data_IF_947161599610
#
_entry.id   IF_947161599610
#
_cell.length_a   1.000
_cell.length_b   1.000
_cell.length_c   1.000
_cell.angle_alpha   90.00
_cell.angle_beta   90.00
_cell.angle_gamma   90.00
#
_symmetry.space_group_name_H-M   'P 1'
#
loop_
_entity.id
_entity.type
_entity.pdbx_description
1 polymer ?
#
# COMPACT_ATOMS: atom_id res chain seq x y z
N UNK A 1 -17.00 -20.26 0.79
CA UNK A 1 -18.17 -20.13 -0.42
C UNK A 1 -18.42 -18.61 0.00
N UNK A 2 -18.80 -18.15 0.93
CA UNK A 2 -19.45 -17.12 1.27
C UNK A 2 -17.81 -15.79 0.83
N UNK A 3 -16.56 -15.90 1.23
CA UNK A 3 -15.79 -14.82 1.05
C UNK A 3 -15.38 -15.28 -0.60
N UNK A 4 -15.64 -16.57 -1.41
CA UNK A 4 -15.80 -15.72 -3.09
C UNK A 4 -16.38 -14.85 -3.60
N UNK A 5 -18.02 -15.31 -3.03
CA UNK A 5 -18.70 -14.38 -3.34
C UNK A 5 -18.86 -12.36 -3.22
N UNK A 6 -17.95 -11.92 -1.91
CA UNK A 6 -17.76 -10.83 -1.43
C UNK A 6 -16.44 -10.65 -2.50
N UNK A 7 -15.57 -11.36 -3.27
CA UNK A 7 -14.47 -10.87 -3.53
C UNK A 7 -15.18 -10.80 -5.16
N UNK A 8 -15.92 -11.36 -5.57
CA UNK A 8 -16.60 -11.64 -7.19
C UNK A 8 -17.92 -10.19 -6.94
N UNK A 9 -17.97 -10.12 -5.53
CA UNK A 9 -18.81 -8.63 -5.70
C UNK A 9 -18.16 -7.76 -6.16
N UNK A 10 -16.78 -7.63 -5.28
CA UNK A 10 -16.27 -6.74 -5.40
C UNK A 10 -15.21 -6.43 -6.54
N UNK A 11 -15.23 -7.05 -7.51
CA UNK A 11 -14.79 -7.35 -8.70
C UNK A 11 -15.68 -6.39 -9.90
N UNK A 12 -16.90 -7.17 -9.26
CA UNK A 12 -18.12 -6.89 -10.29
C UNK A 12 -18.51 -5.03 -10.20
N UNK A 13 -18.12 -4.68 -8.56
CA UNK A 13 -18.18 -3.11 -8.22
C UNK A 13 -16.43 -2.30 -9.24
N UNK A 14 -15.74 -3.26 -9.14
CA UNK A 14 -14.61 -2.86 -9.75
C UNK A 14 -14.54 -2.39 -11.24
N UNK A 15 -15.61 -3.65 -12.12
CA UNK A 15 -15.75 -3.49 -13.37
C UNK A 15 -16.73 -1.88 -13.64
N UNK A 16 -17.68 -2.12 -12.76
CA UNK A 16 -18.82 -0.66 -12.92
C UNK A 16 -17.78 0.33 -12.82
N UNK A 17 -17.13 0.67 -12.14
CA UNK A 17 -16.05 2.02 -12.01
C UNK A 17 -15.22 2.14 -13.22
N UNK A 18 -14.72 0.90 -14.17
CA UNK A 18 -13.90 1.09 -15.41
C UNK A 18 -14.65 2.10 -16.10
N UNK A 19 -16.08 1.82 -16.14
CA UNK A 19 -17.12 2.23 -17.75
C UNK A 19 -17.29 3.22 -17.12
N UNK A 20 -17.09 4.35 -16.42
CA UNK A 20 -17.52 5.89 -15.73
C UNK A 20 -16.02 6.20 -16.40
N UNK A 21 -14.64 6.17 -15.98
CA UNK A 21 -13.65 7.12 -16.46
C UNK A 21 -13.02 7.60 -18.12
N UNK A 22 -13.87 8.63 -18.19
CA UNK A 22 -13.21 8.86 -19.29
C UNK A 22 -13.35 10.34 -19.07
N UNK A 23 -12.62 10.99 -18.65
CA UNK A 23 -12.21 12.33 -18.15
C UNK A 23 -11.20 13.37 -18.47
N UNK A 24 -11.29 14.58 -19.01
CA UNK A 24 -9.94 15.16 -19.32
C UNK A 24 -9.09 15.49 -17.84
N UNK A 25 -7.84 14.80 -18.80
CA UNK A 25 -6.49 15.21 -17.78
C UNK A 25 -6.50 17.15 -17.04
N UNK A 26 -6.77 17.15 -15.90
CA UNK A 26 -7.39 18.42 -15.33
C UNK A 26 -5.73 18.94 -14.59
N UNK A 27 -5.04 18.18 -14.63
CA UNK A 27 -3.53 18.20 -13.66
C UNK A 27 -2.66 17.55 -14.09
N UNK A 28 -0.97 17.46 -13.97
CA UNK A 28 0.07 17.59 -13.96
C UNK A 28 -0.11 15.89 -12.68
N UNK A 29 -0.70 16.82 -11.86
CA UNK A 29 -0.75 15.84 -10.47
C UNK A 29 -1.90 14.57 -10.53
N UNK A 30 -2.41 14.31 -11.88
CA UNK A 30 -4.07 13.63 -12.16
C UNK A 30 -3.13 12.41 -12.89
N UNK A 31 -3.31 11.18 -12.73
CA UNK A 31 -2.65 10.23 -13.54
C UNK A 31 -3.73 9.86 -14.76
N UNK A 32 -3.44 8.95 -15.81
CA UNK A 32 -4.68 9.14 -16.91
C UNK A 32 -5.68 8.50 -16.81
N UNK A 33 -6.91 8.68 -16.73
CA UNK A 33 -7.87 8.19 -16.58
C UNK A 33 -8.87 7.79 -14.75
N UNK A 34 -8.21 9.38 -14.14
CA UNK A 34 -8.37 9.24 -13.01
C UNK A 34 -9.70 10.40 -12.54
N UNK A 35 -10.34 10.94 -11.76
CA UNK A 35 -10.92 11.36 -11.17
C UNK A 35 -10.94 11.87 -9.54
N UNK A 36 -10.84 13.15 -9.40
CA UNK A 36 -10.57 13.53 -8.46
C UNK A 36 -12.36 13.85 -7.54
N UNK A 37 -12.14 12.91 -6.16
CA UNK A 37 -12.79 12.77 -5.32
C UNK A 37 -12.41 13.53 -3.86
N UNK A 38 -13.22 14.51 -3.00
CA UNK A 38 -13.31 14.88 -1.57
C UNK A 38 -13.24 13.62 -0.81
N UNK A 39 -13.94 12.53 -0.72
CA UNK A 39 -14.29 11.37 -0.33
C UNK A 39 -12.62 10.39 0.19
N UNK A 40 -12.74 9.36 0.84
CA UNK A 40 -11.20 8.55 0.71
C UNK A 40 -12.26 7.29 1.01
N UNK A 41 -12.49 6.36 -0.37
CA UNK A 41 -13.68 5.56 -0.24
C UNK A 41 -12.60 4.34 0.48
N UNK A 42 -13.28 3.45 0.90
CA UNK A 42 -12.71 2.14 1.75
C UNK A 42 -12.85 0.54 0.88
N UNK A 43 -11.72 0.96 -0.03
CA UNK A 43 -11.68 -0.77 -0.56
C UNK A 43 -11.19 -1.70 0.49
N UNK A 44 -11.36 -2.99 0.64
CA UNK A 44 -10.63 -3.87 1.15
C UNK A 44 -11.09 -5.29 0.66
N UNK A 45 -10.97 -6.50 1.32
CA UNK A 45 -11.16 -8.09 0.87
C UNK A 45 -12.48 -8.32 1.95
N UNK A 46 -12.86 -7.33 2.03
CA UNK A 46 -14.17 -7.98 3.31
C UNK A 46 -13.72 -8.18 4.59
N UNK A 47 -12.43 -8.40 4.94
CA UNK A 47 -12.12 -9.03 6.22
C UNK A 47 -11.41 -7.59 6.42
N UNK A 48 -11.61 -7.58 7.85
CA UNK A 48 -11.04 -6.06 8.63
C UNK A 48 -11.07 -6.63 9.91
N UNK A 49 -9.18 -7.22 10.48
CA UNK A 49 -8.66 -7.98 11.46
C UNK A 49 -8.88 -6.90 12.29
N UNK A 50 -8.82 -7.23 14.02
CA UNK A 50 -8.50 -6.30 14.86
C UNK A 50 -7.29 -6.14 15.12
N UNK A 51 -6.66 -5.11 15.37
CA UNK A 51 -5.15 -4.68 15.61
C UNK A 51 -4.97 -3.78 16.58
N UNK A 52 -4.33 -4.29 17.39
CA UNK A 52 -4.04 -3.28 18.86
C UNK A 52 -2.72 -3.00 18.69
N UNK A 53 -2.23 -1.71 18.41
CA UNK A 53 -0.84 -1.00 17.74
C UNK A 53 0.12 -0.81 19.20
N UNK A 54 -0.47 -1.29 20.28
CA UNK A 54 0.54 -1.45 21.49
C UNK A 54 0.80 -2.38 21.73
N UNK A 55 0.27 -3.78 20.93
CA UNK A 55 0.94 -4.94 21.22
C UNK A 55 1.53 -5.65 19.72
N UNK A 56 1.24 -4.81 18.71
CA UNK A 56 1.31 -5.29 17.13
C UNK A 56 2.91 -5.28 16.94
N UNK A 57 3.59 -5.93 16.16
CA UNK A 57 4.83 -5.84 16.10
C UNK A 57 5.04 -6.05 14.39
N UNK A 58 5.65 -5.53 13.50
CA UNK A 58 6.38 -5.77 12.32
C UNK A 58 7.08 -6.21 11.96
N UNK A 59 6.67 -7.88 11.66
CA UNK A 59 7.95 -8.93 10.71
C UNK A 59 8.35 -8.69 9.88
N UNK A 60 10.05 -8.77 10.22
CA UNK A 60 10.84 -8.08 8.72
C UNK A 60 11.81 -9.08 8.53
N UNK A 61 11.32 -9.69 7.24
CA UNK A 61 12.45 -10.30 7.33
C UNK A 61 13.07 -10.61 5.56
N UNK A 62 14.17 -11.24 5.52
CA UNK A 62 15.19 -11.35 4.56
C UNK A 62 16.36 -12.69 4.78
N UNK A 63 16.56 -13.31 3.72
CA UNK A 63 17.39 -13.92 3.66
C UNK A 63 18.35 -14.96 4.68
N UNK A 64 18.60 -13.70 5.41
CA UNK A 64 19.41 -13.57 6.98
C UNK A 64 19.04 -13.87 7.76
N UNK A 65 18.13 -13.15 8.47
CA UNK A 65 17.36 -12.61 9.83
C UNK A 65 15.86 -12.53 9.83
N UNK A 66 15.46 -12.60 10.50
CA UNK A 66 14.28 -12.13 11.66
C UNK A 66 14.18 -11.11 12.10
N UNK A 67 13.43 -10.13 12.30
CA UNK A 67 13.31 -8.88 13.36
C UNK A 67 11.48 -8.71 13.52
N UNK A 68 11.44 -8.47 14.95
CA UNK A 68 9.96 -7.81 15.10
C UNK A 68 10.31 -6.93 15.87
N UNK A 69 9.87 -5.91 15.55
CA UNK A 69 9.65 -4.48 15.59
C UNK A 69 8.33 -3.68 16.10
N UNK A 70 8.17 -3.22 17.48
CA UNK A 70 7.02 -2.59 18.16
C UNK A 70 6.77 -1.21 16.90
N UNK A 71 5.26 -0.81 17.27
CA UNK A 71 5.29 0.43 16.46
C UNK A 71 6.02 1.80 17.53
N UNK A 72 6.81 1.42 18.52
CA UNK A 72 7.53 2.01 19.56
C UNK A 72 8.85 2.45 19.26
N UNK A 73 9.51 1.20 18.23
CA UNK A 73 10.83 0.72 17.67
C UNK A 73 11.00 1.54 16.34
N UNK A 74 9.60 1.60 15.96
CA UNK A 74 9.99 2.36 14.30
C UNK A 74 9.85 3.47 14.36
N UNK A 75 8.87 4.21 15.91
CA UNK A 75 9.34 5.60 15.92
C UNK A 75 10.23 5.92 16.06
N UNK A 76 11.34 5.38 16.77
CA UNK A 76 12.47 5.79 17.32
C UNK A 76 13.66 5.99 16.06
N UNK A 77 13.10 5.58 14.63
CA UNK A 77 13.76 5.90 13.35
C UNK A 77 13.78 6.62 12.96
N UNK A 78 12.48 7.98 13.67
CA UNK A 78 12.11 8.94 13.07
C UNK A 78 10.71 8.90 12.59
N UNK A 79 10.18 10.06 12.57
CA UNK A 79 8.57 10.09 12.29
C UNK A 79 8.58 11.44 11.18
N UNK A 80 7.83 11.40 10.41
CA UNK A 80 7.56 12.49 9.62
C UNK A 80 6.09 12.66 8.97
N UNK A 81 5.98 13.85 8.80
CA UNK A 81 4.72 14.06 8.27
C UNK A 81 4.68 14.28 6.73
N UNK A 82 3.82 13.69 6.14
CA UNK A 82 3.63 13.86 4.40
C UNK A 82 2.28 14.18 4.41
N UNK A 83 2.46 14.97 3.08
CA UNK A 83 1.44 15.32 2.34
C UNK A 83 1.42 15.01 0.66
N UNK A 84 0.65 13.90 0.32
CA UNK A 84 0.83 13.05 -1.03
C UNK A 84 -0.40 12.63 -1.39
N UNK A 85 -0.56 12.49 -2.76
CA UNK A 85 -1.24 11.78 -3.10
C UNK A 85 -1.66 10.58 -3.59
N UNK A 86 -3.11 10.93 -3.55
CA UNK A 86 -3.22 8.87 -3.14
C UNK A 86 -4.23 8.21 -4.72
N UNK A 87 -3.33 7.34 -5.16
CA UNK A 87 -4.27 7.16 -6.41
C UNK A 87 -4.95 5.39 -6.82
N UNK A 88 -6.52 5.21 -6.58
CA UNK A 88 -7.04 4.25 -6.75
C UNK A 88 -7.08 3.36 -8.24
N UNK A 89 -6.88 2.34 -8.27
CA UNK A 89 -6.95 1.69 -9.86
C UNK A 89 -8.73 1.66 -10.37
N UNK A 90 -9.48 1.88 -9.23
CA UNK A 90 -10.86 2.05 -9.38
C UNK A 90 -11.36 3.51 -9.81
N UNK A 91 -9.97 4.19 -10.45
CA UNK A 91 -10.43 5.66 -11.33
C UNK A 91 -10.64 6.47 -10.43
N UNK A 92 -10.63 7.13 -9.43
CA UNK A 92 -10.40 7.99 -8.76
C UNK A 92 -9.23 8.46 -7.41
N UNK A 93 -8.56 9.58 -7.59
CA UNK A 93 -7.58 10.05 -7.03
C UNK A 93 -7.86 10.88 -5.96
N UNK A 94 -7.57 10.90 -4.93
CA UNK A 94 -7.31 12.18 -3.23
C UNK A 94 -6.28 12.82 -3.45
N UNK A 95 -6.23 14.15 -3.31
CA UNK A 95 -5.10 14.45 -3.34
C UNK A 95 -5.07 15.57 -2.27
N UNK A 96 -3.38 15.32 -1.85
CA UNK A 96 -3.08 16.72 -0.46
C UNK A 96 -3.53 15.01 0.89
N UNK A 97 -3.27 14.38 0.75
CA UNK A 97 -3.85 12.96 1.82
C UNK A 97 -2.48 13.34 3.01
N UNK A 98 -3.02 14.02 4.14
CA UNK A 98 -2.02 14.02 4.99
C UNK A 98 -1.77 12.68 6.24
N UNK A 99 -0.42 11.98 5.98
CA UNK A 99 -0.29 11.28 6.85
C UNK A 99 0.79 11.64 8.09
N UNK A 100 1.07 11.21 9.02
CA UNK A 100 2.51 10.93 9.95
C UNK A 100 2.92 9.41 9.67
N UNK A 101 4.29 9.13 9.49
CA UNK A 101 4.35 7.84 9.56
C UNK A 101 6.15 7.81 9.12
N UNK A 102 6.61 6.54 9.25
CA UNK A 102 7.84 5.94 9.48
C UNK A 102 8.67 6.09 8.09
N UNK A 103 9.78 7.20 7.77
CA UNK A 103 10.32 6.93 6.43
C UNK A 103 11.04 5.51 5.90
N UNK A 104 10.64 5.04 4.94
CA UNK A 104 11.05 3.57 4.81
C UNK A 104 12.17 3.37 4.51
N UNK A 105 13.26 4.68 3.87
CA UNK A 105 14.54 4.58 4.17
C UNK A 105 15.36 4.28 5.40
N UNK A 106 14.55 4.72 6.29
CA UNK A 106 15.24 4.60 7.54
C UNK A 106 15.26 3.32 8.19
N UNK A 107 13.87 2.34 7.36
CA UNK A 107 13.60 1.00 8.25
C UNK A 107 14.82 0.55 7.21
N UNK A 108 15.02 0.77 6.04
CA UNK A 108 15.89 0.03 5.10
C UNK A 108 17.38 -0.16 5.88
N UNK A 109 17.76 1.38 6.24
CA UNK A 109 18.82 1.92 7.09
C UNK A 109 19.39 1.33 8.26
N UNK A 110 18.37 0.61 9.19
CA UNK A 110 18.14 -0.03 10.56
C UNK A 110 18.14 -1.43 10.51
N UNK A 111 17.25 -1.94 9.57
CA UNK A 111 17.47 -3.24 9.31
C UNK A 111 18.64 -3.84 8.30
N UNK A 112 19.16 -3.28 6.87
CA UNK A 112 20.12 -3.46 6.50
C UNK A 112 19.82 -5.00 5.81
N UNK A 113 19.00 -4.76 4.68
CA UNK A 113 18.64 -6.08 4.28
C UNK A 113 19.81 -6.85 3.11
N UNK A 114 19.96 -7.85 2.73
CA UNK A 114 20.91 -8.53 2.14
C UNK A 114 20.94 -7.21 0.59
N UNK A 115 21.99 -6.97 0.42
CA UNK A 115 21.92 -6.46 -0.83
C UNK A 115 21.30 -6.75 -2.54
N UNK A 116 21.27 -7.89 -2.54
CA UNK A 116 20.76 -8.91 -3.32
C UNK A 116 19.23 -8.58 -3.20
N UNK A 117 18.17 -7.96 -2.35
CA UNK A 117 16.99 -7.87 -2.38
C UNK A 117 16.99 -7.13 -3.54
N UNK A 118 15.15 -7.76 -4.39
CA UNK A 118 15.06 -7.02 -5.39
C UNK A 118 13.60 -6.34 -5.50
N UNK A 119 12.89 -6.99 -4.93
CA UNK A 119 11.83 -7.31 -4.24
C UNK A 119 11.11 -7.00 -2.58
N UNK A 120 10.45 -5.75 -2.37
CA UNK A 120 9.54 -6.03 -1.33
C UNK A 120 7.96 -6.77 -1.42
N UNK A 121 8.14 -7.43 -0.47
CA UNK A 121 6.95 -8.42 -0.56
C UNK A 121 6.04 -7.77 0.95
N UNK A 122 4.82 -7.46 0.73
CA UNK A 122 4.05 -6.63 1.99
C UNK A 122 3.04 -7.85 2.24
N UNK A 123 2.91 -8.15 3.39
CA UNK A 123 1.70 -8.96 3.96
C UNK A 123 0.65 -7.93 4.86
N UNK A 124 -0.82 -8.39 4.43
CA UNK A 124 -1.54 -7.74 5.32
C UNK A 124 -2.30 -8.78 6.27
N UNK A 125 -3.24 -8.56 7.48
CA UNK A 125 -3.32 -9.10 8.47
C UNK A 125 -4.74 -9.82 8.08
N UNK A 126 -5.66 -9.03 7.19
CA UNK A 126 -6.60 -9.65 5.85
C UNK A 126 -6.30 -10.91 5.37
N UNK A 127 -5.20 -11.34 5.03
CA UNK A 127 -4.60 -11.88 4.08
C UNK A 127 -4.25 -11.56 3.08
N UNK A 128 -4.23 -9.97 2.47
CA UNK A 128 -3.32 -9.35 1.58
C UNK A 128 -2.20 -9.60 1.23
N UNK A 129 -1.55 -9.44 0.16
CA UNK A 129 -0.34 -9.30 -0.19
C UNK A 129 0.31 -8.56 -1.31
N UNK A 130 1.00 -8.12 -1.61
CA UNK A 130 1.74 -7.63 -3.08
C UNK A 130 2.93 -6.88 -2.78
N UNK A 131 3.67 -7.17 -4.07
CA UNK A 131 5.23 -7.08 -4.05
C UNK A 131 5.58 -5.44 -4.39
N UNK A 132 6.43 -5.46 -4.48
CA UNK A 132 6.77 -4.05 -4.94
C UNK A 132 8.69 -4.04 -5.28
N UNK A 133 9.04 -3.19 -6.59
CA UNK A 133 10.38 -3.45 -6.77
C UNK A 133 11.15 -2.56 -6.06
N UNK A 134 12.38 -2.87 -5.80
CA UNK A 134 13.45 -2.30 -4.82
C UNK A 134 13.87 -0.62 -5.17
N UNK A 135 13.46 -0.56 -6.59
CA UNK A 135 13.62 0.71 -7.10
C UNK A 135 12.16 1.82 -6.56
N UNK A 136 11.16 1.05 -6.30
CA UNK A 136 10.15 2.40 -6.03
C UNK A 136 10.55 2.09 -4.25
N UNK A 137 10.86 1.46 -3.63
CA UNK A 137 10.72 1.06 -2.31
C UNK A 137 11.53 2.14 -1.65
N UNK A 138 12.61 2.63 -2.18
CA UNK A 138 13.83 3.19 -1.84
C UNK A 138 13.67 4.78 -2.26
N UNK A 139 12.07 4.84 -2.92
CA UNK A 139 11.95 6.36 -3.29
C UNK A 139 11.89 7.73 -1.86
N UNK A 140 12.27 8.76 -1.67
CA UNK A 140 12.24 9.26 -0.55
C UNK A 140 10.81 9.48 -0.01
N UNK A 141 9.36 9.71 -0.93
CA UNK A 141 8.20 9.78 -0.42
C UNK A 141 7.75 8.69 -0.54
N UNK A 142 8.32 7.00 0.26
CA UNK A 142 8.06 5.66 0.71
C UNK A 142 7.84 6.03 1.99
N UNK A 143 6.98 5.67 2.63
CA UNK A 143 6.91 5.88 4.33
C UNK A 143 6.28 4.23 5.10
N UNK A 144 6.01 4.17 5.86
CA UNK A 144 4.92 3.32 6.74
C UNK A 144 4.36 4.10 7.59
N UNK A 145 3.10 4.44 7.10
CA UNK A 145 1.49 5.12 7.49
C UNK A 145 1.34 4.61 8.93
N UNK A 146 0.91 5.68 10.31
CA UNK A 146 0.25 5.19 11.27
C UNK A 146 -0.97 5.88 11.47
N UNK A 147 -0.85 7.37 11.16
CA UNK A 147 -1.66 8.21 11.31
C UNK A 147 -2.22 8.67 9.64
N UNK A 148 -3.64 9.26 9.87
CA UNK A 148 -4.32 10.45 8.58
C UNK A 148 -5.09 10.97 9.11
N UNK A 149 -4.42 12.53 8.96
CA UNK A 149 -5.04 13.84 9.02
C UNK A 149 -4.87 13.97 10.49
N UNK A 150 -3.75 13.38 11.20
CA UNK A 150 -3.23 13.61 12.97
C UNK A 150 -3.78 12.58 13.59
N UNK A 151 -4.92 11.87 12.93
CA UNK A 151 -5.25 10.95 14.11
C UNK A 151 -4.61 9.23 13.57
N UNK A 152 -4.27 8.42 14.54
CA UNK A 152 -4.66 7.30 14.13
C UNK A 152 -5.45 6.72 12.61
N UNK A 153 -4.98 6.02 12.01
CA UNK A 153 -5.53 5.09 11.09
C UNK A 153 -6.60 4.48 10.89
N UNK A 154 -7.63 4.95 11.07
CA UNK A 154 -8.92 4.19 11.25
C UNK A 154 -8.69 2.58 10.13
N UNK A 155 -9.82 1.68 11.42
CA UNK A 155 -9.99 0.54 11.04
C UNK A 155 -10.29 0.26 9.50
N UNK A 156 -11.05 0.81 8.78
CA UNK A 156 -11.18 0.69 7.61
C UNK A 156 -10.08 0.97 6.61
N UNK A 157 -9.12 1.59 6.59
CA UNK A 157 -8.24 2.46 6.31
C UNK A 157 -6.92 1.59 6.57
N UNK A 158 -6.95 0.33 7.77
CA UNK A 158 -6.19 -0.64 7.94
C UNK A 158 -4.87 -0.27 9.14
N UNK A 159 -4.98 0.68 9.98
CA UNK A 159 -4.27 0.78 10.97
C UNK A 159 -3.35 1.53 11.18
N UNK A 160 -2.14 0.46 9.88
CA UNK A 160 -0.59 1.02 9.83
C UNK A 160 -0.61 -0.04 8.47
N UNK A 161 0.04 1.02 7.58
CA UNK A 161 0.16 0.79 6.05
C UNK A 161 1.04 1.13 5.37
N UNK A 162 1.70 0.57 4.26
CA UNK A 162 2.62 0.83 3.13
C UNK A 162 2.04 2.23 2.52
N UNK A 163 2.78 3.35 2.20
CA UNK A 163 2.34 4.55 1.22
C UNK A 163 3.36 4.31 0.03
N UNK A 164 2.94 4.27 -1.03
CA UNK A 164 4.05 4.51 -1.73
C UNK A 164 3.40 5.20 -3.42
N UNK A 165 3.41 6.36 -3.19
CA UNK A 165 2.36 7.34 -4.04
C UNK A 165 2.27 7.56 -5.36
N UNK A 166 3.48 7.14 -6.07
CA UNK A 166 3.72 6.96 -7.38
C UNK A 166 3.19 5.73 -8.08
N UNK A 167 2.51 5.00 -7.10
CA UNK A 167 2.00 3.27 -7.71
C UNK A 167 0.75 3.44 -7.27
N UNK A 168 -0.20 2.47 -7.80
CA UNK A 168 -1.29 2.36 -7.38
C UNK A 168 -2.06 1.63 -6.02
N UNK A 169 -2.45 2.32 -5.55
CA UNK A 169 -3.01 1.94 -3.85
C UNK A 169 -2.98 0.51 -3.62
N UNK A 170 -3.31 -0.26 -4.46
CA UNK A 170 -3.13 -1.60 -4.25
C UNK A 170 -1.76 -2.13 -4.22
N UNK A 171 -0.92 -1.48 -4.83
CA UNK A 171 0.84 -1.75 -4.60
C UNK A 171 1.28 -1.60 -2.81
N UNK A 172 0.20 -0.93 -1.67
CA UNK A 172 0.04 -0.79 -0.07
C UNK A 172 -0.41 -1.88 0.64
N UNK A 173 -0.20 -2.47 1.27
CA UNK A 173 -0.90 -3.55 2.10
C UNK A 173 -1.40 -2.42 3.37
N UNK A 174 -2.61 -2.61 3.36
CA UNK A 174 -3.70 -2.26 4.78
C UNK A 174 -2.72 -3.00 5.70
N UNK A 175 -3.75 -3.31 7.28
CA UNK A 175 -3.48 -4.13 7.78
C UNK A 175 -1.94 -4.94 8.24
N UNK A 176 -0.93 -4.39 7.85
CA UNK A 176 0.12 -4.10 7.52
C UNK A 176 0.94 -5.06 8.85
N UNK A 177 1.67 -6.47 9.05
CA UNK A 177 2.00 -7.21 9.76
C UNK A 177 3.25 -7.70 9.60
N UNK A 178 3.64 -7.60 8.55
CA UNK A 178 5.08 -8.71 8.23
C UNK A 178 5.44 -7.46 6.24
N UNK A 179 6.83 -7.82 6.64
CA UNK A 179 7.55 -7.33 5.16
C UNK A 179 8.59 -8.17 5.04
N UNK A 180 9.03 -8.78 3.63
CA UNK A 180 9.88 -9.87 3.22
C UNK A 180 10.67 -8.90 2.25
N UNK A 181 12.12 -8.76 2.11
CA UNK A 181 13.09 -8.56 1.25
C UNK A 181 13.66 -9.73 0.50
N UNK A 182 12.62 -9.70 -0.52
CA UNK A 182 12.96 -11.20 -1.68
C UNK A 182 13.92 -10.51 -2.91
N UNK A 183 14.48 -11.64 -3.03
CA UNK A 183 15.40 -11.96 -4.72
C UNK A 183 14.44 -12.17 -5.65
N UNK A 184 13.86 -12.89 -5.36
CA UNK A 184 12.63 -13.46 -6.62
C UNK A 184 11.11 -12.76 -6.19
N UNK A 185 10.83 -12.07 -7.32
CA UNK A 185 9.65 -11.60 -7.77
C UNK A 185 8.01 -12.60 -6.98
N UNK A 186 7.33 -12.17 -6.32
CA UNK A 186 6.19 -13.03 -5.58
C UNK A 186 5.41 -11.97 -5.83
N UNK A 187 4.60 -12.44 -6.75
CA UNK A 187 3.28 -11.77 -7.10
C UNK A 187 1.85 -11.96 -6.43
N UNK A 188 1.65 -10.83 -5.80
CA UNK A 188 0.38 -10.84 -4.59
C UNK A 188 -1.09 -11.19 -5.23
N UNK A 189 -1.84 -10.91 -4.01
CA UNK A 189 -2.94 -11.01 -4.45
C UNK A 189 -4.37 -10.32 -5.76
N UNK A 190 -3.71 -9.17 -6.16
CA UNK A 190 -4.42 -8.62 -7.36
C UNK A 190 -3.47 -8.66 -8.30
N UNK A 191 -2.42 -8.69 -8.48
CA UNK A 191 -1.17 -9.24 -9.35
C UNK A 191 -1.09 -10.28 -10.18
N UNK A 192 -1.67 -11.80 -8.81
CA UNK A 192 -2.32 -13.07 -9.89
C UNK A 192 -4.04 -13.54 -10.41
N UNK A 193 -4.16 -11.92 -10.41
CA UNK A 193 -5.48 -11.81 -10.73
C UNK A 193 -6.01 -10.92 -11.77
N UNK A 194 -4.40 -10.94 -12.57
CA UNK A 194 -4.90 -9.75 -13.89
C UNK A 194 -4.68 -8.57 -13.57
N UNK A 195 -3.84 -7.79 -12.70
CA UNK A 195 -3.40 -6.69 -12.17
C UNK A 195 -1.85 -6.27 -12.88
N UNK A 196 -1.51 -5.64 -13.08
CA UNK A 196 -0.36 -5.08 -14.04
C UNK A 196 0.77 -5.73 -12.21
N UNK A 197 2.09 -6.11 -13.01
CA UNK A 197 2.81 -6.31 -11.55
C UNK A 197 3.30 -5.20 -10.86
N UNK A 198 3.71 -4.03 -11.65
CA UNK A 198 4.10 -2.83 -11.42
C UNK A 198 3.09 -1.66 -10.66
N UNK A 199 2.23 -1.87 -11.54
CA UNK A 199 1.45 -0.23 -11.05
C UNK A 199 1.79 0.93 -11.18
N UNK A 200 2.46 1.13 -12.08
CA UNK A 200 2.57 2.34 -11.84
C UNK A 200 1.49 3.43 -12.35
N UNK A 201 1.33 4.54 -11.51
CA UNK A 201 -0.34 5.13 -12.04
C UNK A 201 -0.27 6.26 -12.70
N UNK A 202 1.10 6.83 -13.52
CA UNK A 202 0.99 7.83 -14.28
C UNK A 202 1.10 7.05 -15.66
N UNK A 203 1.69 5.71 -15.65
CA UNK A 203 1.56 5.05 -17.34
C UNK A 203 0.18 4.19 -17.23
N UNK A 204 -0.37 4.45 -16.21
CA UNK A 204 -1.87 3.86 -16.50
C UNK A 204 -1.78 2.17 -16.41
N UNK A 205 -0.86 1.43 -15.84
CA UNK A 205 -0.48 0.15 -15.21
C UNK A 205 -1.74 -0.46 -14.56
N UNK A 206 -2.57 -0.19 -15.15
CA UNK A 206 -3.89 -1.28 -14.12
C UNK A 206 -3.60 -2.86 -14.76
N UNK A 207 -3.85 -3.03 -16.08
CA UNK A 207 -3.38 -4.57 -15.83
C UNK A 207 -2.99 -4.90 -16.78
N UNK A 208 -2.48 -6.19 -16.89
CA UNK A 208 -1.44 -7.04 -17.56
C UNK A 208 -2.64 -7.85 -18.90
#
# INVERSE_FOLDING_TARGET
MAENKKIEAKMHLLERFKEQGKHEKTSERLPPGQHLTPLFPVLDLGIQPEMDLKTWKLEIIDNKKELKLSLADLKKLGVKEYTEDFHCVTTWSKFDVKWTGIPFKKIIEFVKPDNKWKFLIQYGGDGYSTNVPREDVEKENVFLAFELDGKLIPKEHGYIRMIIPHLYAWKTSKFLYKLEFSEVDKPGFWEIRGYNNHGGAFKEERYS
#
